data_IF_465906863658
#
_entry.id   IF_465906863658
#
_cell.length_a   1.000
_cell.length_b   1.000
_cell.length_c   1.000
_cell.angle_alpha   90.00
_cell.angle_beta   90.00
_cell.angle_gamma   90.00
#
_symmetry.space_group_name_H-M   'P 1'
#
loop_
_entity.id
_entity.type
_entity.pdbx_description
1 polymer ?
#
# COMPACT_ATOMS: atom_id res chain seq x y z
N UNK A 1 4.22 -33.43 22.72
CA UNK A 1 3.62 -32.07 22.65
C UNK A 1 4.13 -31.19 21.78
N UNK A 2 5.46 -31.05 21.84
CA UNK A 2 6.78 -29.63 21.59
C UNK A 2 6.51 -29.95 20.14
N UNK A 3 6.73 -31.00 19.35
CA UNK A 3 7.05 -30.85 17.87
C UNK A 3 6.08 -30.33 17.24
N UNK A 4 4.53 -30.77 17.54
CA UNK A 4 3.33 -30.70 16.83
C UNK A 4 2.79 -29.49 17.26
N UNK A 5 3.62 -28.60 17.89
CA UNK A 5 2.83 -27.28 18.64
C UNK A 5 4.03 -26.14 17.47
N UNK A 6 5.28 -26.38 17.40
CA UNK A 6 6.02 -25.88 16.01
C UNK A 6 5.69 -25.77 14.66
N UNK A 7 4.78 -27.48 14.33
CA UNK A 7 4.42 -27.01 13.07
C UNK A 7 3.19 -26.39 12.98
N UNK A 8 2.36 -26.53 13.86
CA UNK A 8 0.79 -25.82 13.76
C UNK A 8 1.13 -24.23 13.20
N UNK A 9 2.71 -23.54 14.33
CA UNK A 9 2.62 -22.52 14.11
C UNK A 9 3.18 -21.82 13.21
N UNK A 10 3.93 -23.45 12.42
CA UNK A 10 4.45 -22.47 10.85
C UNK A 10 3.61 -22.55 9.94
N UNK A 11 2.60 -23.57 9.47
CA UNK A 11 1.59 -23.62 9.40
C UNK A 11 0.42 -22.09 9.14
N UNK A 12 0.13 -21.81 10.22
CA UNK A 12 -0.51 -20.36 10.88
C UNK A 12 0.48 -19.73 10.22
N UNK A 13 1.79 -19.23 10.43
CA UNK A 13 2.49 -18.19 10.18
C UNK A 13 2.75 -18.31 8.31
N UNK A 14 3.00 -19.54 7.44
CA UNK A 14 2.79 -19.76 6.09
C UNK A 14 1.49 -18.78 5.29
N UNK A 15 0.68 -19.50 6.34
CA UNK A 15 -1.28 -18.91 5.82
C UNK A 15 -1.17 -17.34 5.94
N UNK A 16 -0.94 -16.68 6.80
CA UNK A 16 -0.53 -15.37 7.36
C UNK A 16 0.20 -14.45 6.24
N UNK A 17 1.42 -14.91 5.78
CA UNK A 17 2.19 -14.79 4.80
C UNK A 17 1.44 -14.58 3.32
N UNK A 18 0.55 -15.48 3.08
CA UNK A 18 0.29 -16.16 1.91
C UNK A 18 -1.11 -14.85 1.70
N UNK A 19 -2.01 -14.96 2.54
CA UNK A 19 -2.83 -14.14 3.00
C UNK A 19 -2.43 -12.54 2.68
N UNK A 20 -1.25 -11.81 3.04
CA UNK A 20 -0.81 -10.51 3.06
C UNK A 20 0.04 -10.53 1.61
N UNK A 21 0.17 -11.63 1.12
CA UNK A 21 1.29 -12.00 -0.61
C UNK A 21 -0.32 -11.34 -0.96
N UNK A 22 -1.20 -12.12 -1.10
CA UNK A 22 -3.19 -12.11 -2.11
C UNK A 22 -3.32 -10.56 -1.82
N UNK A 23 -3.27 -9.88 -0.76
CA UNK A 23 -3.68 -8.65 -0.26
C UNK A 23 -2.71 -7.34 -1.01
N UNK A 24 -1.82 -7.50 -0.83
CA UNK A 24 -0.92 -6.61 -1.78
C UNK A 24 -0.83 -6.76 -2.96
N UNK A 25 -1.31 -8.25 -3.89
CA UNK A 25 -1.27 -8.17 -5.30
C UNK A 25 -2.75 -7.68 -5.89
N UNK A 26 -3.55 -7.99 -5.02
CA UNK A 26 -5.33 -7.25 -4.90
C UNK A 26 -4.80 -5.54 -5.45
N UNK A 27 -4.13 -4.82 -4.18
CA UNK A 27 -4.10 -3.89 -3.88
C UNK A 27 -3.47 -3.43 -4.61
N UNK A 28 -2.06 -3.99 -5.54
CA UNK A 28 -1.14 -3.38 -6.90
C UNK A 28 -1.68 -3.59 -7.98
N UNK A 29 -3.39 -4.01 -8.12
CA UNK A 29 -3.66 -4.65 -9.68
C UNK A 29 -5.06 -3.75 -9.41
N UNK A 30 -6.16 -3.01 -8.56
CA UNK A 30 -6.88 -2.08 -8.23
C UNK A 30 -5.98 -0.67 -8.49
N UNK A 31 -5.25 -0.81 -7.87
CA UNK A 31 -4.53 0.73 -8.59
C UNK A 31 -3.81 0.33 -9.99
N UNK A 32 -3.21 0.05 -10.13
CA UNK A 32 -2.76 -0.45 -11.85
C UNK A 32 -3.67 0.03 -12.60
N UNK A 33 -4.90 -0.77 -12.56
CA UNK A 33 -6.28 -0.20 -13.23
C UNK A 33 -6.70 1.24 -13.46
N UNK A 34 -6.91 1.34 -12.01
CA UNK A 34 -7.01 2.92 -12.36
C UNK A 34 -5.97 4.14 -13.08
N UNK A 35 -4.75 3.82 -13.17
CA UNK A 35 -3.52 4.64 -13.74
C UNK A 35 -3.76 4.31 -14.96
N UNK A 36 -4.48 2.87 -14.88
CA UNK A 36 -3.95 2.58 -16.73
C UNK A 36 -5.19 3.43 -17.16
N UNK A 37 -6.44 4.23 -16.92
CA UNK A 37 -7.41 4.47 -17.58
C UNK A 37 -7.05 6.10 -17.83
N UNK A 38 -6.48 6.23 -18.96
CA UNK A 38 -5.38 7.06 -19.76
C UNK A 38 -6.85 7.31 -20.99
N UNK A 39 -6.66 8.47 -20.78
CA UNK A 39 -7.84 9.51 -21.65
C UNK A 39 -7.41 11.24 -21.36
N UNK A 40 -8.31 12.06 -22.36
CA UNK A 40 -7.92 13.20 -22.41
C UNK A 40 -8.49 14.21 -21.04
N UNK A 41 -9.20 12.97 -19.93
CA UNK A 41 -9.62 13.64 -19.06
C UNK A 41 -9.48 12.81 -17.77
N UNK A 42 -8.06 11.76 -17.64
CA UNK A 42 -7.51 11.13 -16.90
C UNK A 42 -6.87 12.07 -15.89
N UNK A 43 -6.77 11.87 -14.65
CA UNK A 43 -6.59 12.57 -13.28
C UNK A 43 -4.45 12.42 -13.97
N UNK A 44 -4.07 13.43 -13.50
CA UNK A 44 -2.63 13.60 -13.82
C UNK A 44 -1.74 13.62 -12.34
N UNK A 45 -2.24 12.24 -11.83
CA UNK A 45 -1.82 11.37 -10.14
C UNK A 45 -0.18 10.52 -10.80
N UNK A 46 0.84 11.18 -10.26
CA UNK A 46 2.01 11.24 -10.29
C UNK A 46 1.90 9.63 -9.87
N UNK A 47 1.46 8.80 -8.94
CA UNK A 47 1.86 7.19 -8.90
C UNK A 47 0.63 7.17 -7.54
N UNK A 48 1.07 5.57 -7.31
CA UNK A 48 0.33 5.12 -5.62
C UNK A 48 1.77 5.27 -4.65
N UNK A 49 0.86 6.28 -3.89
CA UNK A 49 1.66 6.81 -2.45
C UNK A 49 0.86 5.58 -1.43
N UNK A 50 2.02 5.57 -0.26
CA UNK A 50 1.59 5.03 0.92
C UNK A 50 2.45 6.21 1.78
N UNK A 51 0.65 6.52 2.56
CA UNK A 51 1.35 7.83 3.56
C UNK A 51 2.33 6.89 4.89
N UNK A 52 3.62 7.35 5.40
CA UNK A 52 4.22 6.61 6.49
C UNK A 52 4.16 7.51 7.42
N UNK A 53 3.65 8.88 7.33
CA UNK A 53 3.78 9.71 8.67
C UNK A 53 2.75 10.80 8.39
N UNK A 54 1.76 11.13 9.47
CA UNK A 54 1.21 12.44 9.61
C UNK A 54 2.03 13.71 10.16
N UNK A 55 2.64 14.46 9.39
CA UNK A 55 3.93 15.11 10.27
C UNK A 55 2.88 16.79 11.17
N UNK A 56 1.80 17.24 10.50
CA UNK A 56 1.01 18.11 11.12
C UNK A 56 -0.16 17.72 10.55
N UNK A 57 -1.20 18.07 11.08
CA UNK A 57 -2.73 17.65 11.06
C UNK A 57 -2.82 17.65 9.24
N UNK A 58 -2.88 18.55 8.53
CA UNK A 58 -2.74 18.83 7.36
C UNK A 58 -1.48 17.95 6.17
N UNK A 59 -0.44 17.76 6.41
CA UNK A 59 0.36 17.21 5.92
C UNK A 59 1.10 16.07 6.56
N UNK A 60 0.87 15.04 5.21
CA UNK A 60 1.89 13.77 5.38
C UNK A 60 3.26 13.44 4.30
N UNK A 61 3.88 12.59 4.96
CA UNK A 61 5.21 11.98 4.26
C UNK A 61 4.91 10.82 3.53
N UNK A 62 5.29 10.93 2.04
CA UNK A 62 5.19 9.70 1.45
C UNK A 62 6.09 8.84 1.12
N UNK A 63 5.62 7.50 0.81
CA UNK A 63 6.57 6.70 -0.08
C UNK A 63 6.14 5.69 -1.22
N UNK A 64 7.04 5.63 -1.99
CA UNK A 64 6.83 4.80 -3.19
C UNK A 64 6.13 3.74 -2.68
N UNK A 65 5.26 2.65 -4.03
CA UNK A 65 5.44 1.58 -3.36
C UNK A 65 6.47 0.62 -3.42
N UNK A 66 7.37 0.97 -3.81
CA UNK A 66 8.92 0.33 -3.69
C UNK A 66 9.80 0.75 -2.48
N UNK A 67 8.78 1.43 -1.70
CA UNK A 67 9.41 1.97 -0.43
C UNK A 67 10.26 2.95 -0.60
N UNK A 68 10.64 3.93 -1.58
CA UNK A 68 11.61 5.40 -1.71
C UNK A 68 10.36 5.98 -1.11
N UNK A 69 10.95 6.89 -0.35
CA UNK A 69 10.28 7.94 0.86
C UNK A 69 10.71 9.07 -0.23
N UNK A 70 9.91 9.90 -0.18
CA UNK A 70 9.52 11.45 -1.22
C UNK A 70 10.03 12.04 0.51
N UNK A 71 10.66 12.96 0.03
CA UNK A 71 11.89 14.12 0.35
C UNK A 71 10.35 15.10 1.20
N UNK A 72 9.34 15.61 0.18
CA UNK A 72 8.46 16.66 0.36
C UNK A 72 7.20 15.97 1.50
N UNK A 73 6.97 17.00 2.54
CA UNK A 73 5.73 17.28 3.11
C UNK A 73 4.78 17.16 1.96
N UNK A 74 3.33 16.35 1.39
CA UNK A 74 2.32 16.80 0.65
C UNK A 74 1.43 16.81 1.32
N UNK A 75 0.44 18.26 1.35
CA UNK A 75 -0.64 18.27 1.85
C UNK A 75 -2.25 17.56 1.54
N UNK A 76 -2.88 17.39 2.68
CA UNK A 76 -3.92 15.99 2.60
C UNK A 76 -4.86 16.13 1.60
N UNK A 77 -5.26 17.75 1.13
CA UNK A 77 -6.17 18.00 0.09
C UNK A 77 -5.15 17.46 -1.31
N UNK A 78 -3.97 17.66 -1.78
CA UNK A 78 -3.28 17.29 -2.49
C UNK A 78 -3.35 15.63 -3.37
N UNK A 79 -4.33 14.91 -1.79
CA UNK A 79 -3.80 12.92 -2.06
C UNK A 79 -5.65 12.46 -1.84
N UNK A 80 -5.69 11.83 -2.65
CA UNK A 80 -7.11 11.22 -2.60
C UNK A 80 -7.06 9.92 -1.91
N UNK A 81 -7.12 9.26 -0.61
CA UNK A 81 -7.27 8.11 0.22
C UNK A 81 -7.80 6.93 -0.88
N UNK A 82 -7.48 5.98 -0.87
CA UNK A 82 -7.72 4.67 -1.81
C UNK A 82 -8.39 3.68 -0.62
N UNK A 83 -9.38 3.25 -0.35
CA UNK A 83 -9.54 2.09 0.63
C UNK A 83 -9.49 0.80 -0.23
N UNK A 84 -8.52 -0.21 0.10
CA UNK A 84 -8.97 -1.56 -0.79
C UNK A 84 -9.76 -2.78 0.33
#
# INVERSE_FOLDING_TARGET
SSNIQLRENLDLLEEKRAEAHLRELTYRKAVARLYNLRGKLAPNWEGPYRAIKVVRQVTCILTTMDGKQLSSSWHISNLRKFYA
#
